data_IF_326066153366
#
_entry.id   IF_326066153366
#
_cell.length_a   1.000
_cell.length_b   1.000
_cell.length_c   1.000
_cell.angle_alpha   90.00
_cell.angle_beta   90.00
_cell.angle_gamma   90.00
#
_symmetry.space_group_name_H-M   'P 1'
#
loop_
_entity.id
_entity.type
_entity.pdbx_description
1 polymer ?
#
# COMPACT_ATOMS: atom_id res chain seq x y z
N UNK A 1 -36.28 59.58 4.44
CA UNK A 1 -35.12 59.36 3.08
C UNK A 1 -33.51 59.56 3.51
N UNK A 2 -32.78 59.23 3.73
CA UNK A 2 -31.64 60.09 3.10
C UNK A 2 -30.77 59.08 1.77
N UNK A 3 -29.92 60.06 1.49
CA UNK A 3 -29.48 60.28 0.25
C UNK A 3 -28.68 59.12 0.03
N UNK A 4 -28.94 57.93 -1.54
CA UNK A 4 -27.99 57.58 -2.06
C UNK A 4 -26.63 58.43 -2.35
N UNK A 5 -25.13 57.69 -1.64
CA UNK A 5 -23.95 58.81 -2.20
C UNK A 5 -23.48 57.44 -3.00
N UNK A 6 -23.07 57.75 -4.37
CA UNK A 6 -22.31 57.30 -5.65
C UNK A 6 -20.72 57.20 -4.96
N UNK A 7 -20.54 55.88 -5.55
CA UNK A 7 -19.04 55.56 -5.02
C UNK A 7 -17.96 56.27 -5.98
N UNK A 8 -16.51 56.41 -5.48
CA UNK A 8 -16.02 56.96 -6.40
C UNK A 8 -14.97 56.30 -7.52
N UNK A 9 -14.82 57.29 -8.41
CA UNK A 9 -14.01 56.44 -9.64
C UNK A 9 -12.80 55.86 -9.26
N UNK A 10 -12.57 54.79 -10.28
CA UNK A 10 -11.13 53.69 -10.16
C UNK A 10 -10.13 54.43 -10.68
N UNK A 11 -8.91 54.33 -9.42
CA UNK A 11 -7.89 55.05 -9.44
C UNK A 11 -7.41 54.25 -10.34
N UNK A 12 -6.37 55.25 -11.83
CA UNK A 12 -5.70 55.00 -13.09
C UNK A 12 -4.41 54.70 -11.98
N UNK A 13 -4.02 53.19 -12.59
CA UNK A 13 -2.69 52.75 -12.76
C UNK A 13 -1.72 53.35 -13.32
N UNK A 14 -0.60 53.57 -12.65
CA UNK A 14 0.58 54.30 -13.36
C UNK A 14 2.06 53.19 -14.15
N UNK A 15 1.81 53.88 -15.51
CA UNK A 15 2.46 53.12 -16.88
C UNK A 15 3.66 52.11 -16.15
N UNK A 16 3.61 50.97 -16.68
CA UNK A 16 4.56 49.71 -16.69
C UNK A 16 6.15 50.01 -16.90
N UNK A 17 6.95 50.29 -16.59
CA UNK A 17 8.52 51.25 -17.03
C UNK A 17 8.55 49.31 -17.83
N UNK A 18 8.67 49.26 -18.99
CA UNK A 18 8.91 48.18 -19.46
C UNK A 18 10.58 47.90 -19.72
N UNK A 19 11.53 48.73 -19.30
CA UNK A 19 12.81 48.89 -19.43
C UNK A 19 13.45 48.09 -17.95
N UNK A 20 12.82 47.77 -16.85
CA UNK A 20 12.70 47.30 -15.64
C UNK A 20 12.94 45.31 -15.62
N UNK A 21 12.80 45.11 -17.15
CA UNK A 21 12.52 43.59 -17.07
C UNK A 21 13.92 42.66 -17.82
N UNK A 22 15.32 43.40 -17.62
CA UNK A 22 16.22 43.09 -18.33
C UNK A 22 17.85 43.26 -16.88
N UNK A 23 17.41 43.21 -15.51
CA UNK A 23 18.34 43.01 -14.69
C UNK A 23 18.14 41.88 -13.64
N UNK A 24 17.62 41.02 -13.93
CA UNK A 24 17.74 39.78 -12.80
C UNK A 24 17.88 38.91 -13.41
N UNK A 25 18.67 38.39 -14.63
CA UNK A 25 19.34 37.54 -14.55
C UNK A 25 20.47 37.24 -14.13
N UNK A 26 19.69 36.04 -12.83
CA UNK A 26 20.96 35.75 -12.37
C UNK A 26 21.78 34.69 -12.66
N UNK A 27 23.24 34.70 -12.75
CA UNK A 27 24.29 34.44 -12.85
C UNK A 27 23.99 32.69 -12.84
N UNK A 28 23.85 31.77 -14.02
CA UNK A 28 23.66 30.42 -13.72
C UNK A 28 24.82 29.72 -12.61
N UNK A 29 26.08 30.52 -12.57
CA UNK A 29 27.43 29.99 -12.02
C UNK A 29 26.71 30.56 -10.45
N UNK A 30 26.33 31.23 -10.50
CA UNK A 30 25.88 31.47 -9.21
C UNK A 30 24.93 30.64 -8.49
N UNK A 31 24.57 30.15 -8.87
CA UNK A 31 23.05 28.74 -8.43
C UNK A 31 23.77 27.65 -8.07
N UNK A 32 25.19 27.21 -8.79
CA UNK A 32 25.61 26.16 -8.44
C UNK A 32 26.78 26.28 -7.39
N UNK A 33 26.94 26.86 -6.57
CA UNK A 33 27.95 26.66 -5.19
C UNK A 33 27.01 26.43 -3.52
N UNK A 34 25.87 26.63 -4.02
CA UNK A 34 25.13 25.67 -2.79
C UNK A 34 24.22 24.65 -2.99
N UNK A 35 24.79 23.72 -4.33
CA UNK A 35 23.56 22.16 -4.09
C UNK A 35 24.13 21.32 -3.40
N UNK A 36 23.02 20.46 -2.62
CA UNK A 36 23.73 19.30 -2.05
C UNK A 36 23.80 18.37 -3.09
N UNK A 37 24.98 17.64 -2.63
CA UNK A 37 25.54 16.52 -3.12
C UNK A 37 25.37 15.20 -2.91
N UNK A 38 25.03 14.08 -3.36
CA UNK A 38 24.84 12.76 -3.15
C UNK A 38 25.06 11.47 -4.54
N UNK A 39 25.09 10.63 -4.14
CA UNK A 39 25.02 9.42 -4.76
C UNK A 39 23.64 9.32 -5.18
N UNK A 40 23.04 8.64 -4.42
CA UNK A 40 21.58 8.27 -4.32
C UNK A 40 20.95 9.45 -3.80
N UNK A 41 19.40 10.20 -4.43
CA UNK A 41 18.78 11.00 -3.84
C UNK A 41 17.54 9.79 -3.72
N UNK A 42 16.58 9.97 -2.44
CA UNK A 42 15.67 8.74 -2.05
C UNK A 42 14.63 9.91 -1.44
N UNK A 43 13.46 9.81 -2.50
CA UNK A 43 12.37 10.90 -2.03
C UNK A 43 10.98 9.94 -1.62
N UNK A 44 10.94 10.14 -0.08
CA UNK A 44 9.85 9.53 0.70
C UNK A 44 10.60 9.20 2.34
N UNK A 45 10.50 8.89 2.93
CA UNK A 45 11.03 8.37 4.39
C UNK A 45 9.92 7.50 5.02
N UNK A 46 8.79 7.13 4.49
CA UNK A 46 8.29 5.52 4.45
C UNK A 46 8.76 4.38 4.24
N UNK A 47 8.35 3.61 4.77
CA UNK A 47 9.38 1.98 4.94
C UNK A 47 9.74 1.60 3.85
N UNK A 48 9.77 1.67 2.83
CA UNK A 48 10.46 1.37 1.32
C UNK A 48 11.34 2.31 1.02
N UNK A 49 11.09 3.74 1.52
CA UNK A 49 12.37 4.58 1.29
C UNK A 49 13.62 4.23 2.08
N UNK A 50 12.94 4.78 3.77
CA UNK A 50 13.84 4.12 4.43
C UNK A 50 14.69 2.66 4.31
N UNK A 51 13.98 1.23 3.76
CA UNK A 51 15.03 0.42 3.54
C UNK A 51 15.92 0.73 2.44
N UNK A 52 15.69 1.40 1.39
CA UNK A 52 16.70 1.44 0.29
C UNK A 52 17.79 2.72 1.36
N UNK A 53 17.37 3.90 1.89
CA UNK A 53 18.22 4.16 2.67
C UNK A 53 19.19 3.68 3.23
N UNK A 54 18.76 2.96 4.02
CA UNK A 54 19.32 2.04 4.99
C UNK A 54 20.66 1.34 4.17
N UNK A 55 19.76 0.48 3.11
CA UNK A 55 20.76 -0.24 2.53
C UNK A 55 21.90 0.92 1.60
N UNK A 56 21.66 1.24 1.44
CA UNK A 56 22.50 2.14 0.24
C UNK A 56 23.37 2.35 0.88
N UNK A 57 23.34 3.32 1.91
CA UNK A 57 24.36 3.88 3.14
C UNK A 57 25.26 2.94 3.69
N UNK A 58 24.83 1.84 4.14
CA UNK A 58 25.69 0.59 4.18
C UNK A 58 25.99 -0.15 3.70
N UNK A 59 26.36 0.00 2.14
CA UNK A 59 27.38 0.07 0.94
C UNK A 59 28.30 1.06 0.80
N UNK A 60 28.41 1.92 1.72
CA UNK A 60 29.24 3.44 1.22
C UNK A 60 29.03 4.22 0.17
N UNK A 61 27.29 4.20 0.29
CA UNK A 61 26.82 5.26 -0.99
C UNK A 61 26.62 6.32 0.05
N UNK A 62 26.68 7.91 -0.13
CA UNK A 62 25.76 9.33 -0.13
C UNK A 62 24.76 9.12 -0.75
N UNK A 63 23.72 8.87 0.53
CA UNK A 63 22.74 9.10 0.65
C UNK A 63 21.44 10.30 0.93
N UNK A 64 21.07 10.92 0.26
CA UNK A 64 19.94 12.06 0.93
C UNK A 64 18.50 11.17 0.80
N UNK A 65 17.81 11.54 1.96
CA UNK A 65 16.49 11.12 2.07
C UNK A 65 15.75 11.95 2.15
N UNK A 66 14.96 12.61 1.71
CA UNK A 66 14.13 13.80 1.59
C UNK A 66 12.19 13.28 2.02
N UNK A 67 11.84 13.51 3.03
CA UNK A 67 10.65 13.64 3.33
C UNK A 67 9.74 14.73 2.96
N UNK A 68 8.84 14.55 3.08
CA UNK A 68 7.60 16.02 2.81
C UNK A 68 7.04 16.01 4.17
N UNK A 69 6.40 15.08 4.98
CA UNK A 69 5.69 15.34 6.23
C UNK A 69 7.09 15.17 7.19
N UNK A 70 6.90 15.47 8.65
CA UNK A 70 7.77 15.15 9.44
C UNK A 70 6.61 14.06 10.60
N UNK A 71 7.80 13.03 10.93
CA UNK A 71 7.41 11.91 12.01
C UNK A 71 7.21 12.89 13.29
N UNK A 72 6.51 11.66 14.19
CA UNK A 72 5.42 10.53 13.87
C UNK A 72 4.36 11.30 12.93
N UNK A 73 4.37 10.57 11.66
CA UNK A 73 2.57 10.78 10.95
C UNK A 73 1.14 9.81 10.80
N UNK A 74 0.65 10.23 11.01
CA UNK A 74 -0.46 9.28 10.44
C UNK A 74 -0.28 8.60 9.01
N UNK A 75 -0.52 7.15 8.78
CA UNK A 75 -0.46 6.38 7.88
C UNK A 75 -1.43 5.05 7.57
N UNK A 76 -2.02 5.01 7.12
CA UNK A 76 -2.52 2.77 6.74
C UNK A 76 -1.79 1.93 6.48
N UNK A 77 -1.83 0.91 6.61
CA UNK A 77 -1.03 0.01 6.39
C UNK A 77 -0.34 -0.68 7.44
N UNK A 78 -1.14 -1.04 8.53
CA UNK A 78 -0.78 -1.46 10.11
C UNK A 78 -0.29 -2.96 9.87
N UNK A 79 -0.54 -3.69 9.69
CA UNK A 79 -0.42 -4.89 9.41
C UNK A 79 0.74 -5.42 8.63
N UNK A 80 1.71 -6.26 9.05
CA UNK A 80 2.91 -6.52 8.49
C UNK A 80 2.69 -8.04 8.19
N UNK A 81 3.78 -8.66 7.12
CA UNK A 81 3.45 -10.02 6.50
C UNK A 81 5.13 -11.07 7.58
N UNK A 82 4.72 -12.40 7.58
CA UNK A 82 6.18 -12.55 8.42
C UNK A 82 7.81 -12.41 7.11
N UNK A 83 7.26 -12.12 5.61
CA UNK A 83 8.65 -11.73 4.81
C UNK A 83 8.86 -10.52 5.01
N UNK A 84 8.33 -9.61 6.17
CA UNK A 84 8.93 -8.50 6.49
C UNK A 84 9.83 -8.61 7.15
N UNK A 85 10.01 -9.54 8.33
CA UNK A 85 10.79 -10.00 9.38
C UNK A 85 12.45 -10.09 8.96
N UNK A 86 12.60 -10.91 8.09
CA UNK A 86 13.98 -11.15 7.48
C UNK A 86 14.43 -9.64 6.91
N UNK A 87 13.98 -8.76 6.63
CA UNK A 87 14.17 -7.92 6.18
C UNK A 87 14.07 -6.81 6.91
N UNK A 88 13.35 -6.54 8.00
CA UNK A 88 13.77 -6.10 9.01
C UNK A 88 15.12 -6.59 9.80
N UNK A 89 14.93 -7.91 9.99
CA UNK A 89 16.45 -8.77 10.56
C UNK A 89 18.06 -8.04 9.72
N UNK A 90 17.62 -7.78 8.12
CA UNK A 90 19.22 -7.34 7.88
C UNK A 90 18.92 -5.65 7.95
N UNK A 91 18.15 -5.24 7.92
CA UNK A 91 18.45 -3.74 8.52
C UNK A 91 18.68 -3.38 10.19
N UNK A 92 18.49 -4.40 10.65
CA UNK A 92 19.11 -4.64 12.20
C UNK A 92 17.69 -3.89 13.22
N UNK A 93 17.03 -3.44 12.75
CA UNK A 93 15.88 -3.12 13.34
C UNK A 93 14.30 -4.12 14.09
N UNK A 94 14.76 -5.10 13.75
CA UNK A 94 13.58 -6.23 14.23
C UNK A 94 13.34 -6.07 15.39
N UNK A 95 13.91 -6.14 16.58
CA UNK A 95 13.70 -6.37 18.07
C UNK A 95 13.39 -4.85 18.35
N UNK A 96 13.64 -3.79 17.75
CA UNK A 96 13.37 -2.29 18.12
C UNK A 96 11.44 -2.52 17.36
N UNK A 97 11.31 -3.19 16.38
CA UNK A 97 10.17 -3.23 15.62
C UNK A 97 9.50 -4.48 16.93
N UNK A 98 9.35 -5.17 17.38
CA UNK A 98 9.10 -6.36 18.49
C UNK A 98 8.71 -5.53 19.36
N UNK A 99 9.50 -4.64 20.19
CA UNK A 99 9.00 -4.14 21.10
C UNK A 99 7.81 -2.81 21.17
N UNK A 100 7.34 -2.32 19.69
CA UNK A 100 6.10 -1.50 19.48
C UNK A 100 5.60 -2.42 18.80
N UNK A 101 5.10 -3.47 18.16
CA UNK A 101 4.49 -3.86 18.21
C UNK A 101 3.81 -4.83 18.57
N UNK A 102 2.32 -5.66 18.44
CA UNK A 102 1.72 -6.75 18.36
C UNK A 102 1.64 -7.75 17.60
N UNK A 103 2.43 -8.87 18.43
CA UNK A 103 2.60 -10.38 17.79
C UNK A 103 1.11 -11.10 17.39
N UNK A 104 1.22 -11.34 16.13
CA UNK A 104 0.36 -11.98 14.71
C UNK A 104 1.02 -13.24 14.34
N UNK A 105 0.48 -14.23 14.86
CA UNK A 105 0.16 -15.35 14.38
C UNK A 105 -0.16 -15.68 13.14
N UNK A 106 -1.14 -15.13 12.90
CA UNK A 106 -2.40 -15.68 12.35
C UNK A 106 -2.94 -14.48 11.32
N UNK A 107 -3.97 -15.18 10.37
CA UNK A 107 -5.05 -14.05 9.92
C UNK A 107 -6.75 -15.02 9.74
N UNK A 108 -7.47 -14.46 10.16
CA UNK A 108 -8.50 -14.64 10.26
C UNK A 108 -9.36 -14.41 9.16
N UNK A 109 -10.42 -14.88 8.74
CA UNK A 109 -11.56 -14.88 7.83
C UNK A 109 -12.61 -15.48 8.24
N UNK A 110 -13.51 -14.89 8.77
CA UNK A 110 -15.09 -15.18 8.92
C UNK A 110 -15.96 -15.38 8.05
N UNK A 111 -16.44 -16.81 8.26
CA UNK A 111 -17.02 -17.21 6.69
C UNK A 111 -18.78 -17.55 7.51
N UNK A 112 -19.41 -17.51 6.77
CA UNK A 112 -20.94 -19.04 6.86
C UNK A 112 -20.68 -19.92 6.21
N UNK A 113 -20.85 -21.47 7.00
CA UNK A 113 -20.76 -22.40 5.93
C UNK A 113 -22.10 -22.15 5.07
N UNK A 114 -22.39 -22.93 4.48
CA UNK A 114 -24.05 -23.69 3.30
C UNK A 114 -24.89 -23.97 4.41
N UNK A 115 -24.42 -24.58 5.53
CA UNK A 115 -25.94 -25.05 6.16
C UNK A 115 -26.09 -23.78 7.78
N UNK A 116 -25.58 -22.76 7.06
CA UNK A 116 -25.69 -21.42 8.52
C UNK A 116 -24.89 -21.31 9.00
N UNK A 117 -24.18 -22.25 9.51
CA UNK A 117 -22.89 -22.24 10.26
C UNK A 117 -21.98 -21.25 10.74
N UNK A 118 -21.84 -20.42 11.25
CA UNK A 118 -20.39 -19.46 11.47
C UNK A 118 -19.08 -20.28 11.80
N UNK A 119 -18.07 -19.88 10.78
CA UNK A 119 -17.11 -20.78 11.13
C UNK A 119 -16.05 -19.18 10.97
N UNK A 120 -14.62 -19.23 11.48
CA UNK A 120 -13.52 -18.86 11.35
C UNK A 120 -12.89 -19.73 10.90
N UNK A 121 -11.90 -19.48 10.26
CA UNK A 121 -11.17 -20.30 9.21
C UNK A 121 -9.63 -19.26 9.68
N UNK A 122 -8.68 -19.76 10.24
CA UNK A 122 -7.68 -19.42 10.64
C UNK A 122 -6.37 -19.89 9.65
N UNK A 123 -5.71 -18.70 9.13
CA UNK A 123 -4.31 -19.26 8.48
C UNK A 123 -3.06 -19.07 9.44
N UNK A 124 -2.40 -19.31 10.25
CA UNK A 124 -1.57 -19.52 10.88
C UNK A 124 -0.33 -19.39 9.99
N UNK A 125 0.55 -18.93 10.49
CA UNK A 125 1.91 -18.93 9.79
C UNK A 125 3.32 -19.57 10.07
N UNK A 126 3.12 -20.43 10.98
CA UNK A 126 3.58 -21.20 11.57
C UNK A 126 3.49 -22.48 10.70
N UNK A 127 2.22 -22.75 9.75
CA UNK A 127 2.16 -23.34 8.75
C UNK A 127 2.36 -23.58 7.41
N UNK A 128 2.90 -22.22 7.62
CA UNK A 128 3.43 -21.87 5.57
C UNK A 128 4.61 -23.49 5.22
N UNK A 129 4.98 -23.05 4.07
CA UNK A 129 5.78 -24.20 3.49
C UNK A 129 7.24 -23.81 3.78
N UNK A 130 7.70 -24.21 4.49
CA UNK A 130 9.01 -23.86 5.40
C UNK A 130 9.46 -22.34 5.78
N UNK A 131 8.20 -21.96 6.40
CA UNK A 131 8.52 -20.44 6.84
C UNK A 131 9.96 -20.39 7.69
N UNK A 132 10.55 -18.97 7.46
CA UNK A 132 11.99 -18.53 8.17
C UNK A 132 11.03 -17.97 9.63
N UNK A 133 9.78 -17.28 9.40
CA UNK A 133 9.10 -16.86 10.29
C UNK A 133 7.74 -16.86 10.80
N UNK A 134 7.15 -17.73 11.57
CA UNK A 134 5.90 -18.51 11.91
C UNK A 134 4.99 -17.24 12.01
N UNK A 135 5.34 -15.70 12.10
CA UNK A 135 4.42 -14.81 12.72
C UNK A 135 5.52 -13.94 12.24
N UNK A 136 4.42 -12.52 12.42
CA UNK A 136 4.27 -11.20 11.79
C UNK A 136 4.19 -10.48 12.97
N UNK A 137 4.01 -9.04 13.00
CA UNK A 137 3.57 -7.48 13.74
C UNK A 137 2.34 -6.64 13.20
N UNK A 138 1.67 -6.52 13.96
CA UNK A 138 0.64 -5.28 14.01
C UNK A 138 1.63 -3.82 14.59
N UNK A 139 1.49 -2.58 13.75
CA UNK A 139 2.49 -2.18 13.84
C UNK A 139 1.58 -0.31 14.11
N UNK A 140 1.92 0.53 14.33
CA UNK A 140 1.01 1.75 14.65
C UNK A 140 2.15 2.19 13.55
N UNK A 141 1.87 2.54 12.24
CA UNK A 141 2.57 3.15 11.18
C UNK A 141 3.34 4.02 11.49
N UNK A 142 2.95 5.77 12.26
CA UNK A 142 3.77 6.39 12.84
C UNK A 142 4.55 6.15 13.70
N UNK A 143 4.81 5.58 14.53
CA UNK A 143 6.06 4.56 15.20
C UNK A 143 7.02 3.90 14.47
N UNK A 144 6.38 3.28 13.72
CA UNK A 144 7.01 1.72 12.68
C UNK A 144 8.00 3.25 11.52
N UNK A 145 7.01 3.73 10.86
CA UNK A 145 7.80 4.86 9.82
C UNK A 145 8.64 5.86 10.22
N UNK A 146 8.73 6.41 11.42
CA UNK A 146 9.56 7.12 12.46
C UNK A 146 10.96 6.07 13.00
N UNK A 147 10.89 5.11 13.37
CA UNK A 147 11.67 4.13 13.44
C UNK A 147 12.39 4.05 12.82
N UNK A 148 11.99 3.34 11.45
CA UNK A 148 13.25 3.11 10.35
C UNK A 148 13.56 4.23 9.70
N UNK A 149 12.59 5.46 9.71
CA UNK A 149 13.13 6.91 9.03
C UNK A 149 14.70 7.43 10.26
N UNK A 150 14.61 7.17 11.64
CA UNK A 150 15.93 7.53 12.32
C UNK A 150 16.72 6.36 11.90
N UNK A 151 16.65 5.37 11.70
CA UNK A 151 17.39 4.09 12.07
C UNK A 151 18.29 4.12 10.12
N UNK A 152 17.57 4.97 9.35
CA UNK A 152 18.48 5.61 7.99
C UNK A 152 19.28 6.41 8.27
N UNK A 153 19.05 7.68 8.90
CA UNK A 153 19.91 8.08 10.07
C UNK A 153 20.97 7.47 10.29
N UNK A 154 21.12 6.64 11.23
CA UNK A 154 21.76 5.93 11.91
C UNK A 154 22.71 5.24 11.22
N UNK A 155 22.38 4.32 9.69
CA UNK A 155 22.83 4.40 9.06
C UNK A 155 23.96 4.92 8.20
N UNK A 156 24.13 6.24 8.42
CA UNK A 156 25.05 7.01 7.77
C UNK A 156 23.94 7.55 6.37
N UNK A 157 22.40 7.25 6.60
CA UNK A 157 21.89 8.55 4.84
C UNK A 157 22.01 9.56 5.83
N UNK A 158 22.02 10.82 4.77
CA UNK A 158 21.32 12.34 5.30
C UNK A 158 20.07 12.19 5.24
N UNK A 159 19.15 11.85 6.08
CA UNK A 159 17.47 11.81 6.03
C UNK A 159 17.12 13.35 6.94
N UNK A 160 16.26 13.79 6.27
CA UNK A 160 15.49 14.99 6.15
C UNK A 160 14.15 15.25 6.17
N UNK A 161 13.75 15.53 7.24
CA UNK A 161 11.83 15.83 7.47
C UNK A 161 11.42 17.34 6.80
N UNK A 162 10.25 17.21 6.47
CA UNK A 162 9.85 18.34 5.95
C UNK A 162 10.48 19.12 4.80
N UNK A 163 10.70 18.11 4.11
CA UNK A 163 11.33 18.87 2.62
C UNK A 163 11.23 17.81 1.59
N UNK A 164 10.31 18.69 0.69
CA UNK A 164 9.52 18.29 -0.67
C UNK A 164 10.34 18.60 -1.60
N UNK A 165 10.31 17.54 -2.47
CA UNK A 165 10.97 17.31 -3.85
C UNK A 165 9.71 18.26 -5.13
N UNK A 166 10.07 19.16 -5.60
CA UNK A 166 9.51 20.08 -6.32
C UNK A 166 9.22 19.43 -8.05
N UNK A 167 10.88 19.18 -8.40
CA UNK A 167 10.77 18.95 -9.64
C UNK A 167 12.38 18.43 -9.95
N UNK A 168 12.47 17.64 -11.33
CA UNK A 168 13.54 16.44 -11.16
C UNK A 168 14.10 17.05 -12.73
N UNK A 169 15.22 17.26 -12.76
CA UNK A 169 16.31 17.99 -14.59
C UNK A 169 16.82 16.33 -14.97
N UNK A 170 16.67 16.30 -16.47
CA UNK A 170 17.59 15.13 -16.83
C UNK A 170 18.21 15.47 -17.61
N UNK A 171 19.47 14.39 -17.85
CA UNK A 171 20.37 14.98 -18.82
C UNK A 171 19.75 14.72 -20.35
N UNK A 172 20.67 14.60 -21.28
CA UNK A 172 19.81 14.68 -22.77
C UNK A 172 19.68 12.71 -23.04
N UNK A 173 20.15 11.76 -21.84
CA UNK A 173 19.80 10.79 -22.34
C UNK A 173 18.79 10.20 -21.07
N UNK A 174 17.88 11.43 -20.91
CA UNK A 174 16.49 11.43 -19.45
C UNK A 174 17.32 10.65 -18.13
N UNK A 175 18.61 10.28 -17.88
CA UNK A 175 18.93 10.36 -16.35
C UNK A 175 18.60 11.66 -15.62
N UNK A 176 18.39 11.45 -14.41
CA UNK A 176 18.40 12.62 -13.51
C UNK A 176 19.30 12.79 -12.85
N UNK A 177 19.70 14.50 -12.76
CA UNK A 177 21.29 14.44 -12.64
C UNK A 177 21.16 15.71 -11.33
N UNK A 178 19.62 16.25 -11.42
CA UNK A 178 19.43 17.43 -9.92
C UNK A 178 17.97 17.30 -10.02
N UNK A 179 17.75 17.56 -8.71
CA UNK A 179 16.58 18.17 -8.31
C UNK A 179 16.39 18.74 -7.73
N UNK A 180 14.97 20.15 -7.57
CA UNK A 180 14.90 20.87 -6.55
C UNK A 180 14.14 20.53 -5.73
N UNK A 181 14.38 20.76 -4.33
CA UNK A 181 14.06 20.66 -3.31
C UNK A 181 13.26 22.10 -2.24
N UNK A 182 12.51 22.11 -1.65
CA UNK A 182 11.87 23.46 -0.95
C UNK A 182 11.57 22.25 0.72
N UNK A 183 12.25 23.19 1.58
CA UNK A 183 12.35 22.98 3.02
C UNK A 183 10.86 23.65 3.69
N UNK A 184 10.89 23.46 5.16
CA UNK A 184 9.52 23.62 5.37
C UNK A 184 8.98 25.13 5.91
N UNK A 185 10.56 25.85 5.83
CA UNK A 185 10.37 27.37 6.10
C UNK A 185 10.38 27.96 4.70
N UNK A 186 10.12 27.58 3.58
CA UNK A 186 10.16 28.27 2.31
C UNK A 186 11.33 28.10 1.31
N UNK A 187 12.35 28.15 1.92
CA UNK A 187 13.24 28.27 1.09
C UNK A 187 14.18 27.17 0.29
N UNK A 188 14.23 27.16 -0.70
CA UNK A 188 14.66 26.22 -1.55
C UNK A 188 16.32 25.85 -1.79
N UNK A 189 16.61 24.61 -2.25
CA UNK A 189 17.93 24.39 -2.76
C UNK A 189 18.01 23.05 -3.84
N UNK A 190 19.12 23.07 -4.60
CA UNK A 190 19.35 21.86 -5.35
C UNK A 190 20.14 21.17 -5.22
N UNK A 191 19.57 19.85 -5.71
CA UNK A 191 20.28 18.41 -5.47
C UNK A 191 21.15 17.66 -6.64
N UNK A 192 22.52 17.75 -6.38
CA UNK A 192 23.16 17.01 -7.44
C UNK A 192 23.01 15.47 -6.67
N UNK A 193 22.42 14.81 -7.99
CA UNK A 193 22.44 13.04 -7.86
C UNK A 193 23.03 12.34 -9.28
N UNK A 194 23.64 11.19 -8.74
CA UNK A 194 23.77 9.94 -9.71
C UNK A 194 23.26 8.76 -10.07
N UNK A 195 21.95 9.06 -8.90
CA UNK A 195 20.54 7.94 -9.26
C UNK A 195 19.53 8.30 -8.48
N UNK A 196 18.46 8.10 -8.48
CA UNK A 196 17.07 8.80 -8.24
C UNK A 196 16.16 7.66 -7.73
N UNK A 197 16.27 7.09 -6.66
CA UNK A 197 14.98 6.50 -5.90
C UNK A 197 13.58 6.66 -5.87
N UNK A 198 12.43 6.76 -6.59
CA UNK A 198 11.04 7.20 -6.33
C UNK A 198 10.55 6.01 -4.97
N UNK A 199 10.31 6.86 -3.73
CA UNK A 199 9.73 6.01 -2.78
C UNK A 199 8.55 7.18 -2.19
N UNK A 200 7.76 8.00 -3.00
CA UNK A 200 7.36 8.52 -2.99
C UNK A 200 5.57 8.25 -2.28
N UNK A 201 5.70 6.70 -2.42
CA UNK A 201 3.87 5.98 -2.29
C UNK A 201 3.24 6.54 -3.21
N UNK A 202 1.87 6.83 -2.38
CA UNK A 202 1.07 6.65 -3.16
C UNK A 202 0.93 8.08 -4.23
N UNK A 203 1.75 9.11 -4.07
CA UNK A 203 2.00 10.75 -5.36
C UNK A 203 2.29 10.41 -6.30
N UNK A 204 3.25 8.81 -6.51
CA UNK A 204 3.82 8.57 -7.38
C UNK A 204 4.73 9.57 -8.10
N UNK A 205 5.49 10.24 -7.51
CA UNK A 205 6.13 11.41 -7.99
C UNK A 205 6.59 11.63 -9.68
N UNK A 206 7.67 10.32 -9.31
CA UNK A 206 8.15 10.13 -11.66
C UNK A 206 6.90 9.63 -12.29
N UNK A 207 6.38 8.49 -11.41
CA UNK A 207 5.20 8.20 -12.38
C UNK A 207 3.96 8.78 -12.80
N UNK A 208 3.81 9.91 -12.02
CA UNK A 208 2.95 11.07 -12.20
C UNK A 208 3.52 12.37 -13.57
N UNK A 209 4.43 12.67 -13.17
CA UNK A 209 5.84 13.69 -14.23
C UNK A 209 5.87 12.65 -15.28
N UNK A 210 6.08 11.63 -15.52
CA UNK A 210 6.28 10.93 -16.75
C UNK A 210 5.18 9.89 -17.40
N UNK A 211 3.97 10.08 -16.82
CA UNK A 211 2.97 9.91 -17.45
C UNK A 211 2.69 8.35 -17.38
N UNK A 212 3.52 7.87 -16.50
CA UNK A 212 3.28 6.14 -16.40
C UNK A 212 2.26 5.52 -15.52
N UNK A 213 1.41 6.21 -14.80
CA UNK A 213 0.48 5.68 -13.74
C UNK A 213 -0.90 5.05 -14.61
N UNK A 214 -0.34 4.03 -14.52
CA UNK A 214 -2.45 2.88 -15.28
C UNK A 214 -3.34 2.87 -14.03
N UNK A 215 -4.15 3.25 -14.15
CA UNK A 215 -5.25 3.11 -13.14
C UNK A 215 -5.90 1.72 -13.90
N UNK A 216 -6.49 0.23 -12.43
CA UNK A 216 -6.85 -0.85 -12.79
C UNK A 216 -8.44 -0.69 -12.74
N UNK A 217 -8.72 -0.78 -14.04
CA UNK A 217 -10.50 0.07 -14.12
C UNK A 217 -11.38 -1.23 -13.60
N UNK A 218 -11.08 -2.00 -13.28
CA UNK A 218 -11.46 -3.51 -12.72
C UNK A 218 -11.69 -3.49 -11.17
N UNK A 219 -10.22 -2.64 -10.28
CA UNK A 219 -10.71 -2.58 -9.13
C UNK A 219 -10.66 -0.87 -8.45
N UNK A 220 -11.30 -0.65 -8.34
CA UNK A 220 -12.18 0.76 -8.17
C UNK A 220 -12.58 0.23 -6.38
N UNK A 221 -12.39 1.11 -5.81
CA UNK A 221 -12.58 0.58 -4.41
C UNK A 221 -12.22 2.03 -3.55
N UNK A 222 -12.85 2.40 -2.28
CA UNK A 222 -12.29 3.37 -1.70
C UNK A 222 -12.30 2.63 -0.28
N UNK A 223 -11.30 3.24 0.85
CA UNK A 223 -11.74 2.84 1.87
C UNK A 223 -11.97 3.73 2.93
N UNK A 224 -12.81 3.06 4.39
CA UNK A 224 -13.33 4.19 5.17
C UNK A 224 -12.53 3.98 5.97
N UNK A 225 -11.71 4.56 7.25
CA UNK A 225 -11.13 3.67 8.61
C UNK A 225 -11.55 4.55 9.55
N UNK A 226 -10.38 3.91 11.31
CA UNK A 226 -10.51 5.20 12.05
C UNK A 226 -10.06 3.90 13.05
N UNK A 227 -9.12 4.63 14.20
CA UNK A 227 -9.30 3.99 15.61
C UNK A 227 -9.98 3.63 16.38
N UNK A 228 -10.22 2.60 17.28
CA UNK A 228 -11.14 2.65 18.11
C UNK A 228 -10.67 1.95 19.23
N UNK A 229 -11.15 2.23 20.64
CA UNK A 229 -10.75 1.51 21.49
C UNK A 229 -12.04 0.47 22.53
N UNK A 230 -11.89 -0.01 23.02
CA UNK A 230 -12.75 -0.89 24.02
C UNK A 230 -13.67 -2.20 23.03
N UNK A 231 -12.95 -2.41 21.46
CA UNK A 231 -13.32 -3.63 21.06
C UNK A 231 -12.60 -4.77 21.08
N UNK A 232 -13.68 -5.99 21.30
CA UNK A 232 -13.25 -6.95 21.65
C UNK A 232 -12.40 -7.81 20.82
N UNK A 233 -11.15 -8.45 21.36
CA UNK A 233 -10.11 -9.47 20.86
C UNK A 233 -10.73 -10.64 20.97
N UNK A 234 -9.53 -11.82 20.12
CA UNK A 234 -9.30 -12.96 20.26
C UNK A 234 -8.62 -13.27 21.81
N UNK A 235 -8.78 -14.41 21.64
CA UNK A 235 -8.07 -14.70 23.20
C UNK A 235 -7.13 -14.80 22.88
N UNK A 236 -6.21 -15.74 24.31
CA UNK A 236 -4.48 -15.90 23.86
C UNK A 236 -3.49 -15.40 22.80
N UNK A 237 -3.08 -16.54 22.11
CA UNK A 237 -2.21 -16.18 21.24
C UNK A 237 -2.68 -15.37 20.16
N UNK A 238 -4.17 -16.14 19.58
CA UNK A 238 -4.66 -15.46 18.84
C UNK A 238 -5.34 -13.74 18.77
N UNK A 239 -4.98 -12.99 19.81
CA UNK A 239 -5.31 -11.51 20.30
C UNK A 239 -5.04 -10.50 18.81
N UNK A 240 -3.39 -11.04 18.84
CA UNK A 240 -2.83 -10.54 17.30
C UNK A 240 -3.50 -10.67 16.06
N UNK A 241 -4.12 -11.58 15.81
CA UNK A 241 -4.68 -11.90 14.63
C UNK A 241 -5.77 -11.07 13.88
N UNK A 242 -5.16 -10.42 12.70
CA UNK A 242 -6.18 -9.24 12.44
C UNK A 242 -6.99 -10.13 11.65
N UNK A 243 -8.25 -9.75 11.58
CA UNK A 243 -9.72 -10.06 11.27
C UNK A 243 -10.02 -9.21 9.76
N UNK A 244 -10.26 -10.50 8.91
CA UNK A 244 -10.78 -9.85 7.32
C UNK A 244 -12.24 -10.33 7.30
N UNK A 245 -12.88 -9.55 7.34
CA UNK A 245 -14.31 -9.71 7.50
C UNK A 245 -15.11 -9.68 5.76
N UNK A 246 -15.92 -10.24 5.33
CA UNK A 246 -16.29 -9.75 4.03
C UNK A 246 -17.66 -9.34 4.24
N UNK A 247 -18.55 -8.27 3.71
CA UNK A 247 -20.01 -8.48 3.17
C UNK A 247 -20.18 -8.13 1.37
N UNK A 248 -21.65 -7.68 1.61
CA UNK A 248 -22.11 -7.55 0.08
C UNK A 248 -21.41 -6.80 -0.90
N UNK A 249 -20.59 -5.54 0.03
CA UNK A 249 -20.35 -4.51 -1.09
C UNK A 249 -18.71 -4.45 -0.98
N UNK A 250 -18.10 -5.32 0.19
CA UNK A 250 -16.50 -5.37 -0.15
C UNK A 250 -16.51 -5.91 1.20
N UNK A 251 -15.11 -5.48 1.64
CA UNK A 251 -14.46 -6.58 3.21
C UNK A 251 -14.16 -5.03 3.88
N UNK A 252 -14.37 -5.83 5.04
CA UNK A 252 -13.41 -4.87 6.36
C UNK A 252 -12.48 -5.43 7.11
N UNK A 253 -11.42 -4.83 7.56
CA UNK A 253 -10.62 -5.52 8.79
C UNK A 253 -10.61 -4.86 10.04
N UNK A 254 -10.16 -5.55 10.86
CA UNK A 254 -9.79 -5.26 12.45
C UNK A 254 -8.87 -5.39 12.46
N UNK A 255 -7.34 -4.32 12.88
CA UNK A 255 -6.16 -4.77 12.94
C UNK A 255 -5.89 -4.41 14.50
N UNK A 256 -5.93 -5.49 15.73
CA UNK A 256 -5.56 -4.89 16.56
C UNK A 256 -4.16 -4.11 16.78
N UNK A 257 -3.47 -3.21 18.18
CA UNK A 257 -2.82 -2.31 17.63
C UNK A 257 -2.49 -2.64 19.36
N UNK A 258 -1.54 -2.12 20.09
CA UNK A 258 -1.01 -1.76 21.26
C UNK A 258 -2.45 -0.57 21.79
N UNK A 259 -2.05 -0.56 23.04
CA UNK A 259 -2.97 0.10 24.11
C UNK A 259 -4.32 0.39 23.59
N UNK A 260 -4.67 -1.06 23.61
CA UNK A 260 -6.32 -1.42 23.36
C UNK A 260 -6.41 -0.62 22.46
N UNK A 261 -5.82 -0.37 21.30
CA UNK A 261 -6.52 0.22 19.91
C UNK A 261 -6.46 -1.05 19.04
N UNK A 262 -7.79 -0.56 18.12
CA UNK A 262 -7.68 -1.75 17.19
C UNK A 262 -8.07 -0.91 15.69
N UNK A 263 -7.77 -1.04 14.60
CA UNK A 263 -7.66 -0.22 13.57
C UNK A 263 -8.64 -0.70 13.00
N UNK A 264 -10.24 -0.23 12.14
CA UNK A 264 -11.07 -0.81 11.83
C UNK A 264 -11.35 -0.14 10.59
N UNK A 265 -11.15 -0.96 9.25
CA UNK A 265 -12.04 -0.14 8.48
C UNK A 265 -12.78 -1.10 7.55
N UNK A 266 -13.16 -0.39 6.17
CA UNK A 266 -14.72 -0.87 5.55
C UNK A 266 -14.22 -0.37 3.41
N UNK A 267 -13.48 -1.52 3.07
CA UNK A 267 -13.11 -0.92 1.68
C UNK A 267 -14.60 -1.30 1.12
N UNK A 268 -15.22 -0.49 0.32
CA UNK A 268 -16.31 -0.83 -0.18
C UNK A 268 -16.21 -0.53 -1.92
N UNK A 269 -17.49 -0.89 -2.84
CA UNK A 269 -17.19 -1.31 -4.15
C UNK A 269 -18.07 0.81 -4.42
N UNK A 270 -17.73 1.26 -5.58
CA UNK A 270 -18.04 2.21 -5.91
C UNK A 270 -19.80 2.94 -6.07
N UNK A 271 -20.49 1.73 -6.42
CA UNK A 271 -21.54 1.69 -6.35
C UNK A 271 -22.57 1.36 -4.80
N UNK A 272 -21.56 0.80 -4.19
CA UNK A 272 -22.48 1.69 -2.39
C UNK A 272 -21.69 2.69 -1.90
N UNK A 273 -20.81 3.12 -2.29
CA UNK A 273 -20.02 4.52 -1.71
C UNK A 273 -21.01 5.64 -2.53
N UNK A 274 -21.91 4.92 -3.84
CA UNK A 274 -22.56 6.23 -4.29
C UNK A 274 -23.92 6.17 -4.08
N UNK A 275 -24.55 5.34 -2.84
CA UNK A 275 -25.57 5.23 -2.41
C UNK A 275 -25.69 6.55 -0.45
N UNK A 276 -24.48 7.30 -0.53
CA UNK A 276 -24.24 7.71 0.62
C UNK A 276 -24.91 8.90 0.59
N UNK A 277 -25.65 9.09 1.70
CA UNK A 277 -26.68 10.25 2.06
C UNK A 277 -26.12 10.71 3.22
N UNK A 278 -25.34 10.35 3.76
CA UNK A 278 -25.08 10.60 5.16
C UNK A 278 -23.86 10.92 5.69
N UNK A 279 -22.87 12.17 6.30
CA UNK A 279 -21.61 12.17 6.52
C UNK A 279 -20.42 11.15 6.73
N UNK A 280 -19.22 10.79 6.60
CA UNK A 280 -17.85 9.48 6.54
C UNK A 280 -18.03 9.01 7.46
N UNK A 281 -18.24 9.43 8.46
CA UNK A 281 -18.56 8.66 10.17
C UNK A 281 -19.49 7.91 10.39
N UNK A 282 -20.95 8.44 9.68
CA UNK A 282 -22.26 7.48 9.91
C UNK A 282 -22.05 6.44 9.11
N UNK A 283 -21.79 6.78 7.48
CA UNK A 283 -21.78 5.63 6.58
C UNK A 283 -20.88 4.89 7.18
N UNK A 284 -19.64 5.14 7.78
CA UNK A 284 -18.54 4.12 8.45
C UNK A 284 -19.61 2.89 9.14
N UNK A 285 -20.02 3.62 10.55
CA UNK A 285 -20.53 3.03 11.66
C UNK A 285 -21.70 1.81 11.18
N UNK A 286 -22.78 2.65 10.03
CA UNK A 286 -23.82 1.76 9.76
C UNK A 286 -22.93 0.35 8.85
N UNK A 287 -21.88 0.98 8.14
CA UNK A 287 -21.14 -0.10 6.93
C UNK A 287 -20.82 -1.39 8.57
N UNK A 288 -20.24 -1.01 9.14
CA UNK A 288 -19.65 -2.07 10.12
C UNK A 288 -20.47 -2.39 10.73
N UNK A 289 -21.81 -2.00 11.14
CA UNK A 289 -23.17 -2.32 11.58
C UNK A 289 -23.82 -3.29 10.73
N UNK A 290 -23.66 -3.51 9.54
CA UNK A 290 -24.20 -4.70 8.28
C UNK A 290 -23.82 -5.96 8.95
N UNK A 291 -22.34 -5.83 9.26
CA UNK A 291 -21.83 -7.61 9.40
C UNK A 291 -21.67 -7.70 11.30
N UNK A 292 -22.74 -8.69 11.23
CA UNK A 292 -23.46 -8.95 12.85
C UNK A 292 -21.94 -9.45 13.69
N UNK A 293 -20.53 -10.29 13.29
CA UNK A 293 -19.71 -10.15 14.04
C UNK A 293 -18.59 -9.19 14.22
N UNK A 294 -18.84 -8.59 13.26
CA UNK A 294 -18.10 -6.88 13.94
C UNK A 294 -19.01 -6.00 14.29
N UNK A 295 -20.16 -5.72 14.11
CA UNK A 295 -21.18 -5.30 15.29
C UNK A 295 -20.89 -6.02 16.83
N UNK A 296 -21.30 -6.98 16.87
CA UNK A 296 -21.29 -7.90 18.03
C UNK A 296 -19.74 -7.25 19.09
N UNK A 297 -18.79 -7.40 18.13
CA UNK A 297 -17.02 -7.32 18.41
C UNK A 297 -17.15 -5.55 19.17
N UNK A 298 -18.07 -4.66 18.51
CA UNK A 298 -17.55 -3.50 18.31
C UNK A 298 -18.93 -2.79 19.95
N UNK A 299 -19.58 -3.27 20.36
CA UNK A 299 -20.98 -3.15 21.28
C UNK A 299 -20.09 -2.09 22.17
N UNK A 300 -18.82 -1.97 22.69
CA UNK A 300 -18.35 -0.91 23.92
C UNK A 300 -17.44 0.11 23.03
N UNK A 301 -17.19 0.03 21.72
CA UNK A 301 -16.00 0.53 20.60
C UNK A 301 -16.34 1.88 21.06
N UNK A 302 -15.27 2.67 21.41
CA UNK A 302 -15.10 4.07 21.12
C UNK A 302 -14.45 4.83 19.82
N UNK A 303 -14.66 5.76 19.43
CA UNK A 303 -14.00 5.85 18.18
C UNK A 303 -12.74 6.90 18.93
N UNK A 304 -11.42 6.99 18.50
CA UNK A 304 -10.24 7.62 19.28
C UNK A 304 -9.59 8.66 17.87
N UNK A 305 -10.30 8.64 16.66
CA UNK A 305 -9.01 9.24 16.11
C UNK A 305 -10.63 9.91 14.89
N UNK A 306 -10.29 10.93 13.84
CA UNK A 306 -10.92 11.13 12.86
C UNK A 306 -10.97 10.22 11.78
N UNK A 307 -12.19 9.84 11.13
CA UNK A 307 -12.86 9.03 10.22
C UNK A 307 -11.80 9.58 8.43
N UNK A 308 -10.98 8.19 8.40
CA UNK A 308 -10.19 8.78 6.96
C UNK A 308 -10.84 7.98 5.81
N UNK A 309 -10.94 8.48 4.74
CA UNK A 309 -10.99 8.11 3.44
C UNK A 309 -10.26 8.53 2.18
N UNK A 310 -10.11 7.03 1.95
CA UNK A 310 -8.89 7.05 0.63
C UNK A 310 -9.38 6.07 -0.41
N UNK A 311 -9.83 6.55 -1.81
CA UNK A 311 -9.75 6.02 -2.89
C UNK A 311 -9.15 5.51 -3.71
N UNK A 312 -9.63 5.07 -5.06
CA UNK A 312 -8.38 4.92 -6.23
C UNK A 312 -7.06 3.53 -6.09
N UNK A 313 -7.94 2.83 -5.70
CA UNK A 313 -6.47 1.94 -5.09
C UNK A 313 -5.71 1.06 -5.49
N UNK A 314 -6.27 0.78 -6.82
CA UNK A 314 -5.24 0.30 -7.65
C UNK A 314 -4.57 0.66 -9.07
N UNK A 315 -3.63 0.31 -9.06
CA UNK A 315 -2.48 1.14 -10.29
C UNK A 315 -1.30 0.22 -10.59
N UNK A 316 -0.82 0.89 -11.44
CA UNK A 316 0.71 0.29 -11.93
C UNK A 316 1.18 0.86 -12.87
N UNK A 317 2.17 1.86 -12.84
CA UNK A 317 3.26 2.32 -14.21
C UNK A 317 3.54 1.32 -14.77
N UNK A 318 3.75 1.58 -16.23
CA UNK A 318 4.10 1.21 -17.40
C UNK A 318 5.62 0.91 -17.33
N UNK A 319 6.49 1.29 -16.21
CA UNK A 319 7.65 1.31 -16.81
C UNK A 319 8.19 1.45 -15.10
N UNK A 320 9.35 0.61 -14.38
CA UNK A 320 9.83 0.61 -13.31
C UNK A 320 10.78 1.73 -12.85
N UNK A 321 11.48 1.20 -14.05
CA UNK A 321 13.05 1.76 -13.70
C UNK A 321 13.41 2.30 -15.08
N UNK A 322 14.73 3.50 -15.50
CA UNK A 322 15.08 3.62 -16.60
C UNK A 322 16.57 4.25 -16.20
N UNK A 323 17.20 5.12 -16.91
CA UNK A 323 18.50 5.48 -17.05
C UNK A 323 18.53 6.12 -15.51
N UNK A 324 19.08 5.79 -14.86
CA UNK A 324 19.67 6.54 -13.54
C UNK A 324 18.61 6.47 -12.39
N UNK A 325 17.49 5.91 -12.67
CA UNK A 325 16.13 6.01 -11.79
C UNK A 325 15.56 4.89 -11.49
N UNK A 326 14.99 4.65 -10.25
CA UNK A 326 14.00 3.41 -10.25
C UNK A 326 13.01 3.89 -9.54
N UNK A 327 11.44 2.90 -9.09
CA UNK A 327 10.12 3.13 -8.38
C UNK A 327 10.21 2.36 -7.75
N UNK A 328 9.92 2.09 -6.12
CA UNK A 328 9.36 1.72 -5.55
C UNK A 328 8.12 1.43 -4.34
N UNK A 329 7.72 0.15 -4.32
CA UNK A 329 6.46 0.36 -3.58
C UNK A 329 5.17 0.85 -4.27
N UNK A 330 4.58 1.96 -3.73
CA UNK A 330 3.66 2.16 -4.34
C UNK A 330 3.70 3.02 -5.13
N UNK A 331 4.85 3.95 -5.06
CA UNK A 331 5.47 4.70 -6.15
C UNK A 331 5.27 4.13 -7.66
N UNK A 332 6.00 2.64 -7.56
CA UNK A 332 5.09 1.81 -8.93
C UNK A 332 3.98 1.76 -8.74
N UNK A 333 3.47 0.86 -8.17
CA UNK A 333 2.46 -0.25 -7.87
C UNK A 333 1.80 -0.26 -6.62
N UNK A 334 0.44 -0.10 -6.51
CA UNK A 334 -0.56 -0.25 -5.21
C UNK A 334 -1.82 -1.32 -5.92
N UNK A 335 -2.11 -2.39 -5.32
CA UNK A 335 -2.68 -3.19 -5.17
C UNK A 335 -3.77 -2.96 -4.20
N UNK A 336 -4.71 -4.03 -3.77
CA UNK A 336 -5.78 -3.54 -2.87
C UNK A 336 -5.29 -4.73 -1.36
N UNK A 337 -5.36 -3.81 -0.69
CA UNK A 337 -4.58 -4.18 0.43
C UNK A 337 -5.13 -5.35 1.54
N UNK A 338 -6.23 -6.42 0.87
CA UNK A 338 -6.93 -7.16 1.73
C UNK A 338 -5.91 -8.40 2.14
N UNK A 339 -4.53 -8.37 1.74
CA UNK A 339 -4.02 -9.41 2.46
C UNK A 339 -2.70 -8.41 2.86
N UNK A 340 -2.46 -7.72 3.36
CA UNK A 340 -2.02 -6.21 4.20
C UNK A 340 -0.37 -6.55 3.39
N UNK A 341 -0.11 -7.04 1.81
CA UNK A 341 1.19 -6.76 1.67
C UNK A 341 1.73 -5.43 0.95
N UNK A 342 1.21 -4.49 0.83
CA UNK A 342 1.73 -2.76 0.71
C UNK A 342 2.74 -2.78 1.44
N UNK A 343 3.36 -3.13 2.60
CA UNK A 343 4.32 -2.55 3.34
C UNK A 343 5.64 -3.69 2.98
N UNK A 344 5.27 -4.90 2.78
CA UNK A 344 6.23 -5.97 2.58
C UNK A 344 6.41 -5.57 1.29
N UNK A 345 5.66 -5.29 -0.33
CA UNK A 345 6.10 -5.05 -1.38
C UNK A 345 6.76 -4.07 -1.65
N UNK A 346 6.67 -2.76 -0.50
CA UNK A 346 7.13 -1.04 -0.78
C UNK A 346 9.08 -1.75 0.05
N UNK A 347 8.85 -2.75 1.21
CA UNK A 347 10.03 -2.96 1.61
C UNK A 347 11.35 -4.11 1.04
N UNK A 348 10.52 -4.60 0.14
CA UNK A 348 11.09 -5.85 -0.59
C UNK A 348 11.84 -5.65 -1.94
N UNK A 349 10.50 -4.25 -2.42
CA UNK A 349 11.38 -3.88 -3.62
C UNK A 349 12.69 -2.78 -3.90
N UNK A 350 11.74 -2.12 -2.14
CA UNK A 350 13.30 -1.28 -2.06
C UNK A 350 14.80 -1.78 -1.75
N UNK A 351 14.83 -2.74 -1.50
CA UNK A 351 15.94 -3.89 -1.04
C UNK A 351 16.62 -4.10 -2.71
N UNK A 352 15.91 -4.54 -3.10
CA UNK A 352 16.18 -4.94 -4.40
C UNK A 352 16.55 -3.91 -5.09
N UNK A 353 15.42 -3.21 -5.29
CA UNK A 353 16.29 -1.46 -5.72
C UNK A 353 17.75 -1.25 -5.47
N UNK A 354 17.58 -1.20 -4.10
CA UNK A 354 18.75 -0.36 -3.66
C UNK A 354 19.89 -1.64 -3.71
N UNK A 355 20.09 -3.08 -4.26
CA UNK A 355 21.02 -3.92 -4.68
C UNK A 355 21.32 -3.67 -5.91
N UNK A 356 19.98 -3.40 -7.11
CA UNK A 356 20.35 -2.79 -8.00
C UNK A 356 21.11 -1.52 -8.83
N UNK A 357 20.80 -0.65 -7.55
CA UNK A 357 21.19 0.75 -7.61
C UNK A 357 22.80 0.63 -7.18
N UNK A 358 23.30 -0.15 -6.32
CA UNK A 358 24.74 -0.31 -6.59
C UNK A 358 25.77 -1.33 -7.65
N UNK A 359 24.56 -2.04 -7.75
CA UNK A 359 25.69 -2.52 -9.16
C UNK A 359 25.67 -1.79 -10.40
N UNK A 360 24.45 -0.82 -10.27
CA UNK A 360 24.70 0.17 -11.42
C UNK A 360 25.71 1.24 -11.55
N UNK A 361 25.76 1.84 -10.00
CA UNK A 361 26.44 2.86 -9.66
C UNK A 361 27.84 2.29 -10.00
N UNK A 362 28.58 0.96 -9.38
CA UNK A 362 29.94 0.33 -9.85
C UNK A 362 30.30 -0.38 -10.94
N UNK A 363 28.92 -0.46 -11.61
CA UNK A 363 29.25 -0.86 -12.69
C UNK A 363 28.02 -0.50 -14.02
N UNK A 364 28.32 0.70 -14.76
CA UNK A 364 27.22 1.53 -15.62
C UNK A 364 27.21 0.78 -16.39
N UNK A 365 27.75 -0.34 -16.89
CA UNK A 365 27.70 -0.76 -18.51
C UNK A 365 26.12 -2.26 -18.28
N UNK A 366 26.42 -2.17 -16.97
CA UNK A 366 25.17 -3.40 -16.36
C UNK A 366 23.85 -2.60 -15.88
N UNK A 367 24.06 -1.71 -15.81
CA UNK A 367 22.48 -0.97 -15.47
C UNK A 367 21.09 -1.48 -16.44
N UNK A 368 21.33 -1.21 -17.31
CA UNK A 368 19.48 -1.95 -18.10
C UNK A 368 19.76 -3.11 -17.81
N UNK A 369 20.76 -4.14 -17.47
CA UNK A 369 20.26 -5.54 -17.80
C UNK A 369 20.19 -5.59 -16.10
N UNK A 370 20.56 -5.40 -15.09
CA UNK A 370 20.08 -5.46 -13.87
C UNK A 370 19.30 -4.47 -13.32
N UNK A 371 18.44 -3.44 -14.08
CA UNK A 371 16.96 -2.44 -14.08
C UNK A 371 15.70 -4.42 -14.65
N UNK A 372 16.65 -4.68 -15.38
CA UNK A 372 15.47 -5.76 -16.13
C UNK A 372 15.10 -7.17 -15.11
N UNK A 373 16.40 -7.29 -14.97
CA UNK A 373 15.94 -8.45 -14.26
C UNK A 373 15.36 -8.36 -12.93
N UNK A 374 15.51 -7.12 -12.44
CA UNK A 374 14.70 -6.60 -11.21
C UNK A 374 13.23 -6.32 -11.70
N UNK A 375 13.13 -6.23 -12.63
CA UNK A 375 11.80 -5.40 -12.76
C UNK A 375 10.94 -6.75 -12.94
N UNK A 376 11.36 -7.81 -13.77
CA UNK A 376 11.07 -8.68 -14.23
C UNK A 376 10.53 -9.90 -13.10
N UNK A 377 11.92 -10.29 -11.91
CA UNK A 377 11.42 -10.72 -10.64
C UNK A 377 10.19 -9.85 -9.72
N UNK A 378 10.15 -8.83 -9.92
CA UNK A 378 9.01 -7.87 -9.15
C UNK A 378 7.74 -8.10 -9.76
N UNK A 379 7.57 -7.97 -10.65
CA UNK A 379 6.61 -7.97 -11.63
C UNK A 379 5.94 -10.00 -11.50
N UNK A 380 6.61 -10.85 -11.99
CA UNK A 380 6.07 -11.93 -11.51
C UNK A 380 5.80 -12.15 -9.85
N UNK A 381 6.33 -11.92 -8.67
CA UNK A 381 5.28 -11.74 -7.42
C UNK A 381 3.99 -10.86 -7.41
N UNK A 382 4.34 -9.46 -8.02
CA UNK A 382 2.82 -8.54 -7.89
C UNK A 382 2.16 -9.85 -8.92
N UNK A 383 2.16 -10.29 -10.00
CA UNK A 383 1.26 -11.03 -10.69
C UNK A 383 0.70 -12.31 -9.91
N UNK A 384 1.42 -13.05 -8.85
CA UNK A 384 1.10 -13.94 -8.16
C UNK A 384 0.33 -13.36 -6.92
N UNK A 385 0.00 -12.04 -6.27
CA UNK A 385 -0.38 -11.56 -5.24
C UNK A 385 -1.59 -10.84 -5.82
N UNK A 386 -1.64 -10.50 -7.36
CA UNK A 386 -2.09 -9.98 -7.85
C UNK A 386 -3.85 -11.11 -8.20
N UNK A 387 -3.68 -11.86 -9.01
CA UNK A 387 -3.84 -13.32 -9.33
C UNK A 387 -5.23 -13.75 -7.98
N UNK A 388 -4.78 -13.61 -6.69
CA UNK A 388 -5.47 -13.82 -5.16
C UNK A 388 -6.22 -12.62 -4.90
N UNK A 389 -5.60 -11.71 -4.84
CA UNK A 389 -6.26 -10.21 -4.20
C UNK A 389 -7.67 -10.26 -5.20
N UNK A 390 -7.45 -10.38 -6.53
CA UNK A 390 -8.54 -9.74 -7.28
C UNK A 390 -10.02 -11.45 -7.40
N UNK A 391 -9.33 -12.08 -7.00
CA UNK A 391 -10.52 -13.05 -6.39
C UNK A 391 -10.97 -13.56 -5.43
N UNK A 392 -10.69 -12.93 -4.24
CA UNK A 392 -10.94 -13.04 -2.82
C UNK A 392 -11.98 -12.79 -2.97
N UNK A 393 -12.59 -12.17 -3.23
CA UNK A 393 -14.76 -11.56 -3.03
C UNK A 393 -15.19 -12.83 -4.25
N UNK A 394 -14.49 -13.34 -4.99
CA UNK A 394 -15.35 -14.43 -5.63
C UNK A 394 -16.17 -15.39 -4.93
N UNK A 395 -17.21 -15.96 -4.96
CA UNK A 395 -18.13 -17.34 -4.79
C UNK A 395 -16.75 -18.31 -4.58
N UNK A 396 -15.97 -18.36 -5.89
CA UNK A 396 -15.14 -19.73 -6.15
C UNK A 396 -14.16 -19.65 -5.22
N UNK A 397 -13.46 -18.75 -4.76
CA UNK A 397 -12.81 -18.36 -3.85
C UNK A 397 -13.31 -19.11 -2.10
N UNK A 398 -14.53 -18.24 -2.54
CA UNK A 398 -15.18 -18.17 -0.74
C UNK A 398 -15.22 -20.03 -0.35
N UNK A 399 -14.99 -20.72 -1.53
CA UNK A 399 -15.89 -21.98 -1.28
C UNK A 399 -14.32 -23.23 -0.89
N UNK A 400 -13.16 -22.28 -1.73
CA UNK A 400 -12.09 -23.12 -1.33
C UNK A 400 -11.80 -22.58 -0.49
N UNK A 401 -11.87 -21.43 0.28
CA UNK A 401 -11.33 -20.97 1.76
C UNK A 401 -12.36 -21.51 2.68
N UNK A 402 -13.44 -22.00 2.55
CA UNK A 402 -14.03 -22.55 3.55
C UNK A 402 -13.74 -23.41 4.00
N UNK A 403 -13.55 -24.44 2.86
CA UNK A 403 -12.73 -26.42 2.95
C UNK A 403 -11.51 -26.26 2.52
N UNK A 404 -10.39 -25.80 3.29
CA UNK A 404 -9.18 -25.88 2.67
C UNK A 404 -8.76 -26.84 2.76
N UNK A 405 -7.85 -27.37 1.79
CA UNK A 405 -7.01 -28.90 1.72
C UNK A 405 -5.96 -29.01 1.94
N UNK A 406 -5.24 -29.58 2.20
CA UNK A 406 -3.75 -29.49 2.37
C UNK A 406 -3.25 -30.65 1.38
N UNK A 407 -4.12 -31.45 0.33
CA UNK A 407 -3.41 -32.53 -0.69
C UNK A 407 -2.54 -31.79 -1.03
N UNK A 408 -1.46 -32.34 -1.73
CA UNK A 408 0.37 -31.69 -2.13
C UNK A 408 0.37 -30.23 -1.58
N UNK A 409 -0.13 -29.95 -0.32
CA UNK A 409 0.37 -29.07 0.15
C UNK A 409 0.39 -27.55 0.00
N UNK A 410 -1.13 -27.20 -0.65
CA UNK A 410 -1.64 -26.54 -1.40
C UNK A 410 -1.88 -25.88 -0.40
N UNK A 411 -2.49 -25.75 0.59
CA UNK A 411 -2.80 -24.94 2.18
C UNK A 411 -1.66 -24.12 2.80
N UNK A 412 -0.72 -25.19 3.18
CA UNK A 412 0.75 -24.15 3.15
C UNK A 412 1.37 -23.08 2.15
N UNK A 413 0.78 -23.43 0.75
CA UNK A 413 1.42 -22.86 -0.44
C UNK A 413 0.51 -21.31 -0.74
N UNK A 414 -0.72 -21.36 -0.14
CA UNK A 414 -1.69 -20.22 0.06
C UNK A 414 -1.13 -19.63 1.72
N UNK A 415 -1.05 -20.66 2.52
CA UNK A 415 -0.20 -19.80 3.63
C UNK A 415 0.84 -18.79 4.05
N UNK A 416 1.54 -19.61 2.81
CA UNK A 416 3.11 -18.95 1.97
C UNK A 416 2.62 -18.05 1.58
N UNK A 417 1.91 -17.82 0.38
CA UNK A 417 1.78 -16.50 -0.26
C UNK A 417 1.26 -15.42 1.05
N UNK A 418 0.18 -15.87 1.76
CA UNK A 418 -0.44 -14.61 2.98
C UNK A 418 0.70 -14.57 3.71
N UNK A 419 1.89 -15.06 3.77
CA UNK A 419 3.03 -15.03 4.79
C UNK A 419 4.03 -13.66 3.96
N UNK A 420 3.74 -13.76 2.32
CA UNK A 420 4.61 -12.55 1.60
C UNK A 420 5.63 -13.63 0.72
N UNK A 421 5.45 -14.99 1.00
CA UNK A 421 6.47 -16.11 0.46
C UNK A 421 6.17 -16.28 -1.52
N UNK A 422 6.26 -15.55 -2.09
CA UNK A 422 6.31 -15.77 -3.56
C UNK A 422 6.97 -15.53 -4.72
N UNK A 423 7.83 -14.20 -4.30
CA UNK A 423 9.37 -14.27 -4.93
C UNK A 423 9.95 -14.86 -5.22
N UNK A 424 10.68 -15.31 -4.36
CA UNK A 424 12.02 -15.93 -4.38
C UNK A 424 11.96 -18.30 -3.65
N UNK A 425 10.08 -18.05 -3.98
CA UNK A 425 10.44 -19.62 -3.58
C UNK A 425 9.56 -20.34 -4.83
N UNK A 426 10.38 -21.21 -5.42
CA UNK A 426 9.68 -21.81 -6.36
C UNK A 426 8.68 -22.97 -6.33
N UNK A 427 8.79 -23.67 -5.39
CA UNK A 427 8.16 -24.30 -4.13
C UNK A 427 6.66 -23.86 -4.29
N UNK A 428 6.75 -22.77 -3.48
CA UNK A 428 5.13 -22.14 -3.49
C UNK A 428 4.39 -21.79 -4.34
N UNK A 429 5.59 -21.36 -5.67
CA UNK A 429 4.81 -20.86 -7.21
C UNK A 429 4.30 -21.87 -7.77
N UNK A 430 5.05 -23.62 -7.83
CA UNK A 430 4.30 -24.62 -8.58
C UNK A 430 3.42 -24.91 -8.09
N UNK A 431 2.85 -25.11 -6.52
CA UNK A 431 1.81 -25.42 -5.90
C UNK A 431 0.52 -24.47 -6.18
N UNK A 432 1.10 -23.12 -6.01
CA UNK A 432 -0.39 -22.20 -6.60
C UNK A 432 -0.76 -22.07 -7.89
N UNK A 433 0.35 -22.40 -8.71
CA UNK A 433 -0.04 -23.00 -10.03
C UNK A 433 -1.27 -23.98 -9.96
N UNK A 434 -0.85 -25.46 -8.94
CA UNK A 434 -1.92 -26.23 -8.89
C UNK A 434 -3.35 -25.78 -8.38
N UNK A 435 -3.34 -24.58 -7.43
CA UNK A 435 -4.01 -24.20 -6.55
C UNK A 435 -5.36 -22.86 -7.61
N UNK A 436 -4.68 -22.95 -8.57
CA UNK A 436 -5.08 -22.38 -9.87
C UNK A 436 -5.92 -22.90 -10.51
N UNK A 437 -5.39 -24.32 -11.11
CA UNK A 437 -5.95 -25.23 -11.62
C UNK A 437 -7.17 -25.49 -11.18
N UNK A 438 -6.98 -26.23 -10.08
CA UNK A 438 -8.22 -26.45 -8.79
C UNK A 438 -9.45 -25.02 -8.76
N UNK A 439 -8.97 -23.95 -8.45
CA UNK A 439 -9.84 -22.76 -8.71
C UNK A 439 -10.84 -22.92 -10.09
N UNK A 440 -9.82 -22.97 -11.21
CA UNK A 440 -10.49 -23.31 -12.34
C UNK A 440 -11.80 -24.32 -12.96
N UNK A 441 -11.41 -24.99 -12.60
CA UNK A 441 -12.10 -26.53 -12.57
C UNK A 441 -13.18 -26.49 -11.53
N UNK A 442 -12.94 -25.63 -10.34
CA UNK A 442 -14.26 -25.77 -9.62
C UNK A 442 -15.00 -24.36 -9.75
N UNK A 443 -14.84 -23.27 -10.78
CA UNK A 443 -15.55 -22.13 -11.78
C UNK A 443 -16.38 -22.90 -12.54
N UNK A 444 -15.41 -24.04 -13.56
CA UNK A 444 -16.56 -24.99 -13.89
C UNK A 444 -17.42 -25.76 -14.03
N UNK A 445 -17.05 -26.40 -13.01
CA UNK A 445 -18.23 -27.17 -12.06
C UNK A 445 -19.36 -26.06 -11.61
N UNK A 446 -19.39 -24.46 -10.96
CA UNK A 446 -20.25 -23.90 -10.88
C UNK A 446 -20.98 -23.23 -11.65
N UNK A 447 -19.84 -23.01 -12.98
CA UNK A 447 -20.90 -22.16 -14.10
C UNK A 447 -21.96 -22.76 -14.53
N UNK A 448 -22.53 -24.32 -14.29
CA UNK A 448 -24.57 -24.65 -15.49
C UNK A 448 -25.19 -23.95 -14.09
N UNK A 449 -24.74 -23.91 -12.69
CA UNK A 449 -25.64 -22.83 -11.76
C UNK A 449 -25.84 -21.43 -12.06
N UNK A 450 -24.67 -20.80 -12.45
CA UNK A 450 -24.70 -19.77 -12.51
C UNK A 450 -25.37 -18.93 -13.72
N UNK A 451 -25.65 -20.35 -14.66
CA UNK A 451 -25.68 -19.68 -16.30
C UNK A 451 -27.46 -19.94 -15.35
N UNK A 452 -28.31 -21.05 -15.26
CA UNK A 452 -29.06 -21.30 -14.88
C UNK A 452 -29.88 -20.26 -13.79
N UNK A 453 -29.20 -19.83 -13.35
CA UNK A 453 -29.65 -18.07 -12.34
C UNK A 453 -29.79 -16.89 -13.38
N UNK A 454 -28.50 -17.03 -14.18
CA UNK A 454 -28.54 -15.65 -15.37
C UNK A 454 -29.64 -15.80 -15.87
N UNK A 455 -30.04 -17.27 -16.44
CA UNK A 455 -31.30 -16.88 -17.16
C UNK A 455 -32.32 -17.07 -16.50
N UNK A 456 -32.39 -17.82 -15.47
CA UNK A 456 -33.93 -16.84 -14.61
C UNK A 456 -33.87 -15.74 -14.52
N UNK A 457 -33.00 -14.77 -13.99
CA UNK A 457 -33.23 -13.24 -14.02
C UNK A 457 -33.66 -13.19 -15.36
N UNK A 458 -32.92 -13.30 -16.35
CA UNK A 458 -32.89 -12.76 -17.32
C UNK A 458 -34.17 -13.05 -17.90
N UNK A 459 -35.01 -14.12 -17.33
CA UNK A 459 -36.51 -14.11 -17.62
C UNK A 459 -37.38 -13.75 -16.87
N UNK A 460 -37.08 -13.38 -15.81
CA UNK A 460 -37.41 -12.61 -14.52
C UNK A 460 -37.43 -11.20 -14.70
N UNK A 461 -38.00 -10.40 -15.01
CA UNK A 461 -37.97 -8.98 -15.73
C UNK A 461 -37.06 -8.28 -14.28
N UNK A 462 -36.15 -7.63 -14.60
CA UNK A 462 -35.56 -6.51 -14.07
C UNK A 462 -35.70 -6.40 -12.47
N UNK A 463 -35.54 -7.28 -11.62
CA UNK A 463 -35.51 -7.27 -10.17
C UNK A 463 -34.38 -6.62 -9.92
N UNK A 464 -33.69 -5.49 -9.27
CA UNK A 464 -31.95 -5.25 -9.19
C UNK A 464 -31.36 -6.70 -8.20
N UNK A 465 -30.06 -6.25 -8.39
CA UNK A 465 -29.69 -7.19 -7.06
C UNK A 465 -29.91 -6.89 -5.78
N UNK A 466 -31.07 -7.18 -5.19
CA UNK A 466 -30.84 -7.36 -3.97
C UNK A 466 -30.44 -8.30 -3.01
N UNK A 467 -29.99 -8.51 -1.86
CA UNK A 467 -29.37 -10.14 -1.66
C UNK A 467 -30.28 -11.13 -1.09
N UNK A 468 -31.60 -11.24 -1.65
CA UNK A 468 -32.58 -12.21 -1.65
C UNK A 468 -32.16 -13.24 -2.40
N UNK A 469 -31.19 -13.26 -3.36
CA UNK A 469 -30.79 -14.58 -4.01
C UNK A 469 -30.27 -15.95 -3.52
N UNK A 470 -29.96 -15.68 -2.07
CA UNK A 470 -29.24 -16.58 -1.14
C UNK A 470 -29.98 -16.99 -0.14
N UNK A 471 -31.40 -16.37 -0.10
CA UNK A 471 -32.65 -17.12 0.88
C UNK A 471 -33.56 -17.94 -0.30
N UNK A 472 -33.83 -18.10 -1.48
CA UNK A 472 -34.22 -19.04 -2.23
C UNK A 472 -33.98 -20.25 -2.04
N UNK A 473 -32.36 -20.85 -1.82
CA UNK A 473 -32.18 -22.05 -1.26
C UNK A 473 -32.47 -22.52 -0.07
N UNK A 474 -33.30 -22.10 0.39
CA UNK A 474 -33.59 -22.68 2.16
C UNK A 474 -35.12 -23.27 2.01
N UNK A 475 -35.24 -23.34 0.56
CA UNK A 475 -36.94 -24.13 1.00
C UNK A 475 -36.60 -25.33 -0.11
#
# INVERSE_FOLDING_TARGET
>A
MPAETEPPPPATLPPVDRDAADRDAADPAALDSAAVECDVLVIGGGPAGSTAAITLARRGWRVLQLEKARHPRFHIGESLLPMNLPILQRLGVLDRVAAIGVYKPAADFPLTLADGTPKVQVFRFDRALNPQFGYAYQVKREEYDQLLFKAAGEAGADSREGVTVLSVENDAGGRPTRARARNADGSEFDVRMRYLVDASGRDTFLGARRKLKRKNPKHQSAALFSHFRGVVRRDGEEAGNITVERFDHGWIWMIPLRDDVMSIGAVCSPQYLKQRDEDTESFLLRTLRTVPSVEARMRQAERMAPVHATGNYSYICSQMAGPGWTMVGDAYAFIDPVFSSGVYLGMHSAERAAMMVDGALREPAREAALQSEMTRRLNRGLKEFSWFIYRFTTPVMQRLFARPSNKFQIEQAVISLLAGDVFDNPAVVRRLRLFRLIYALTAAGMAPRALRTWWRIRRGRWAGFSGDTLQAERS
#
